data_IF_046526130184
#
_entry.id   IF_046526130184
#
_cell.length_a   1.000
_cell.length_b   1.000
_cell.length_c   1.000
_cell.angle_alpha   90.00
_cell.angle_beta   90.00
_cell.angle_gamma   90.00
#
_symmetry.space_group_name_H-M   'P 1'
#
loop_
_entity.id
_entity.type
_entity.pdbx_description
1 polymer ?
#
# COMPACT_ATOMS: atom_id res chain seq x y z
N UNK A 1 58.74 -11.15 47.99
CA UNK A 1 58.33 -10.97 49.05
C UNK A 1 56.75 -11.66 48.92
N UNK A 2 56.53 -12.53 49.27
CA UNK A 2 55.55 -13.64 48.49
C UNK A 2 53.82 -13.39 48.74
N UNK A 3 53.20 -13.24 48.25
CA UNK A 3 51.91 -13.08 48.94
C UNK A 3 50.94 -13.81 47.67
N UNK A 4 50.51 -15.00 47.61
CA UNK A 4 49.46 -16.02 46.91
C UNK A 4 48.06 -15.60 47.82
N UNK A 5 46.84 -15.53 46.97
CA UNK A 5 45.30 -15.56 47.71
C UNK A 5 44.36 -16.06 46.22
N UNK A 6 44.52 -16.64 46.09
CA UNK A 6 43.28 -17.58 46.21
C UNK A 6 41.88 -17.32 45.52
N UNK A 7 41.75 -18.11 44.14
CA UNK A 7 40.22 -17.66 43.79
C UNK A 7 39.33 -18.52 43.76
N UNK A 8 37.74 -17.67 44.01
CA UNK A 8 36.57 -17.97 44.42
C UNK A 8 35.65 -17.99 42.87
N UNK A 9 35.63 -19.29 42.36
CA UNK A 9 34.60 -19.53 41.34
C UNK A 9 33.43 -19.56 42.32
N UNK A 10 32.04 -18.74 41.81
CA UNK A 10 31.16 -17.99 41.75
C UNK A 10 30.22 -19.04 40.59
N UNK A 11 29.67 -20.43 41.31
CA UNK A 11 28.84 -21.19 40.51
C UNK A 11 27.63 -20.71 40.40
N UNK A 12 27.18 -19.84 39.42
CA UNK A 12 25.87 -18.86 39.28
C UNK A 12 24.43 -20.57 38.83
N UNK A 13 23.50 -20.77 39.92
CA UNK A 13 22.58 -22.22 39.66
C UNK A 13 21.37 -21.70 38.89
N UNK A 14 21.44 -21.88 37.70
CA UNK A 14 20.46 -21.53 36.94
C UNK A 14 18.96 -22.21 37.16
N UNK A 15 18.45 -21.72 37.98
CA UNK A 15 16.97 -22.42 38.27
C UNK A 15 16.24 -22.20 37.25
N UNK A 16 15.78 -23.29 36.11
CA UNK A 16 15.06 -23.28 35.38
C UNK A 16 13.48 -23.61 35.88
N UNK A 17 12.79 -22.67 35.80
CA UNK A 17 11.12 -22.82 35.50
C UNK A 17 10.92 -23.48 34.94
N UNK A 18 10.47 -24.90 35.14
CA UNK A 18 9.37 -25.66 33.67
C UNK A 18 7.92 -25.12 34.02
N UNK A 19 7.96 -24.61 32.96
CA UNK A 19 6.48 -23.85 32.26
C UNK A 19 5.56 -25.02 31.59
N UNK A 20 4.73 -25.52 32.51
CA UNK A 20 4.51 -27.10 32.21
C UNK A 20 2.87 -26.80 31.28
N UNK A 21 3.39 -27.65 30.11
CA UNK A 21 2.76 -27.32 28.93
C UNK A 21 1.12 -28.42 29.51
N UNK A 22 -0.01 -27.17 29.99
CA UNK A 22 -0.99 -28.05 30.38
C UNK A 22 -1.84 -28.62 28.80
N UNK A 23 -2.19 -29.60 28.27
CA UNK A 23 -3.04 -30.10 27.34
C UNK A 23 -3.97 -30.34 27.22
N UNK A 24 -4.77 -29.65 26.54
CA UNK A 24 -6.47 -29.92 26.76
C UNK A 24 -6.75 -30.71 26.36
N UNK A 25 -7.88 -31.23 26.51
CA UNK A 25 -8.60 -32.68 25.97
C UNK A 25 -9.70 -32.59 25.30
N UNK A 26 -9.42 -33.00 24.11
CA UNK A 26 -10.92 -32.54 23.32
C UNK A 26 -11.68 -33.57 23.82
N UNK A 27 -13.07 -32.66 23.59
CA UNK A 27 -14.13 -33.58 24.27
C UNK A 27 -14.84 -34.23 22.91
N UNK A 28 -14.85 -35.22 23.07
CA UNK A 28 -15.81 -36.06 22.46
C UNK A 28 -17.56 -35.78 22.47
N UNK A 29 -18.06 -35.59 21.39
CA UNK A 29 -19.26 -35.78 21.16
C UNK A 29 -20.25 -36.09 20.06
N UNK A 30 -20.72 -36.97 20.28
CA UNK A 30 -21.12 -38.52 18.92
C UNK A 30 -21.75 -38.05 17.99
N UNK A 31 -21.25 -39.20 17.20
CA UNK A 31 -22.29 -39.64 15.50
C UNK A 31 -23.94 -39.83 15.98
N UNK A 32 -24.34 -39.39 14.30
CA UNK A 32 -25.75 -39.93 13.92
C UNK A 32 -26.66 -38.81 13.83
N UNK A 33 -26.29 -38.24 12.63
CA UNK A 33 -27.74 -38.14 11.36
C UNK A 33 -27.26 -38.05 10.03
N UNK A 34 -27.63 -39.11 9.42
CA UNK A 34 -27.08 -39.18 7.95
C UNK A 34 -28.15 -37.82 7.08
N UNK A 35 -27.39 -36.90 6.57
CA UNK A 35 -28.35 -35.84 5.54
C UNK A 35 -27.59 -36.51 4.22
N UNK A 36 -28.52 -37.17 3.47
CA UNK A 36 -28.86 -38.08 2.10
C UNK A 36 -28.32 -37.04 1.24
N UNK A 37 -27.00 -37.55 0.48
CA UNK A 37 -26.57 -36.86 -0.63
C UNK A 37 -26.88 -37.76 -1.92
N UNK A 38 -28.14 -36.19 -2.57
CA UNK A 38 -28.93 -36.90 -3.82
C UNK A 38 -27.50 -36.92 -4.82
N UNK A 39 -27.31 -38.38 -5.40
CA UNK A 39 -26.63 -38.91 -6.60
C UNK A 39 -27.00 -38.00 -7.93
N UNK A 40 -25.81 -37.51 -8.48
CA UNK A 40 -25.71 -36.56 -9.79
C UNK A 40 -25.89 -37.59 -11.16
N UNK A 41 -27.17 -37.25 -11.59
CA UNK A 41 -27.57 -37.26 -13.07
C UNK A 41 -26.62 -37.51 -14.03
N UNK A 42 -26.34 -38.33 -14.96
CA UNK A 42 -25.26 -37.76 -15.97
C UNK A 42 -25.38 -36.51 -17.17
N UNK A 43 -24.13 -35.93 -17.36
CA UNK A 43 -24.33 -34.78 -18.37
C UNK A 43 -24.53 -35.52 -19.45
N UNK A 44 -25.27 -34.49 -20.24
CA UNK A 44 -26.05 -34.06 -21.82
C UNK A 44 -25.22 -33.09 -21.98
N UNK A 45 -24.92 -33.73 -23.36
CA UNK A 45 -24.44 -32.34 -24.41
C UNK A 45 -25.05 -33.04 -26.20
N UNK A 46 -24.92 -31.96 -26.93
CA UNK A 46 -25.35 -30.97 -26.09
C UNK A 46 -26.36 -30.18 -27.76
N UNK A 47 -27.16 -29.18 -27.86
CA UNK A 47 -28.18 -28.73 -28.75
C UNK A 47 -27.24 -27.76 -29.25
N UNK A 48 -26.79 -27.69 -30.57
CA UNK A 48 -26.31 -26.46 -30.96
C UNK A 48 -27.03 -25.52 -31.21
N UNK A 49 -27.22 -24.33 -30.29
CA UNK A 49 -27.96 -23.13 -30.53
C UNK A 49 -27.71 -22.35 -31.83
N UNK A 50 -28.29 -22.30 -32.93
CA UNK A 50 -28.03 -20.85 -34.18
C UNK A 50 -27.47 -19.60 -33.70
N UNK A 51 -26.33 -18.70 -34.15
CA UNK A 51 -26.49 -17.92 -33.06
C UNK A 51 -27.27 -16.91 -33.57
N UNK A 52 -28.11 -16.05 -32.65
CA UNK A 52 -29.02 -15.41 -32.78
C UNK A 52 -28.64 -14.19 -33.70
N UNK A 53 -28.84 -13.76 -34.45
CA UNK A 53 -28.74 -12.27 -35.22
C UNK A 53 -28.82 -10.90 -34.35
N UNK A 54 -27.04 -10.52 -33.92
CA UNK A 54 -26.81 -9.49 -33.22
C UNK A 54 -27.55 -8.13 -33.78
N UNK A 55 -28.34 -7.58 -32.84
CA UNK A 55 -28.83 -6.28 -33.18
C UNK A 55 -28.14 -4.93 -33.47
N UNK A 56 -28.42 -4.79 -35.01
CA UNK A 56 -27.23 -4.12 -35.37
C UNK A 56 -27.28 -2.22 -34.38
N UNK A 57 -25.32 -2.48 -33.98
CA UNK A 57 -25.57 -1.40 -33.76
C UNK A 57 -25.48 0.04 -34.37
N UNK A 58 -26.41 1.18 -33.97
CA UNK A 58 -26.48 2.10 -34.72
C UNK A 58 -25.23 2.78 -35.03
N UNK A 59 -25.10 3.37 -35.88
CA UNK A 59 -23.71 3.59 -36.55
C UNK A 59 -23.46 5.00 -35.58
N UNK A 60 -22.39 5.41 -34.62
CA UNK A 60 -22.36 6.09 -34.07
C UNK A 60 -21.97 8.24 -34.71
N UNK A 61 -23.35 8.46 -34.06
CA UNK A 61 -23.08 10.09 -34.22
C UNK A 61 -22.04 10.52 -33.71
N UNK A 62 -21.52 11.80 -34.55
CA UNK A 62 -20.48 12.30 -33.85
C UNK A 62 -20.59 12.75 -32.44
N UNK A 63 -20.04 12.32 -31.60
CA UNK A 63 -19.25 13.25 -30.66
C UNK A 63 -19.18 14.43 -31.08
N UNK A 64 -19.83 15.44 -29.92
CA UNK A 64 -19.99 17.41 -30.33
C UNK A 64 -18.37 17.29 -30.21
N UNK A 65 -17.80 17.77 -30.84
CA UNK A 65 -15.90 18.41 -30.57
C UNK A 65 -15.79 18.75 -29.02
N UNK A 66 -15.36 18.02 -27.86
CA UNK A 66 -15.19 18.84 -26.35
C UNK A 66 -14.22 19.98 -26.87
N UNK A 67 -14.40 20.82 -26.99
CA UNK A 67 -13.97 21.73 -26.73
C UNK A 67 -12.40 21.97 -25.88
N UNK A 68 -11.01 22.14 -26.07
CA UNK A 68 -10.19 22.10 -24.85
C UNK A 68 -10.50 22.53 -23.88
N UNK A 69 -10.51 21.68 -23.04
CA UNK A 69 -10.55 22.30 -21.66
C UNK A 69 -9.43 23.50 -21.80
N UNK A 70 -9.61 24.48 -21.30
CA UNK A 70 -8.44 25.39 -20.82
C UNK A 70 -7.63 24.46 -19.87
N UNK A 71 -6.24 24.29 -20.14
CA UNK A 71 -5.65 24.22 -18.98
C UNK A 71 -5.82 25.17 -17.79
N UNK A 72 -6.79 25.20 -16.92
CA UNK A 72 -6.19 26.06 -15.64
C UNK A 72 -5.18 25.48 -14.87
N UNK A 73 -4.15 26.77 -14.57
CA UNK A 73 -2.93 26.81 -14.20
C UNK A 73 -3.39 26.06 -12.61
N UNK A 74 -2.37 25.28 -12.64
CA UNK A 74 -2.17 24.23 -11.35
C UNK A 74 -2.34 25.47 -10.05
N UNK A 75 -3.19 25.55 -9.46
CA UNK A 75 -3.46 25.98 -8.25
C UNK A 75 -1.66 25.20 -7.50
N UNK A 76 -1.22 26.41 -7.18
CA UNK A 76 0.32 26.17 -6.33
C UNK A 76 -0.12 24.66 -5.74
N UNK A 77 0.84 24.21 -5.07
CA UNK A 77 0.99 23.06 -3.84
C UNK A 77 1.46 24.20 -3.25
N UNK A 78 0.79 24.78 -1.75
CA UNK A 78 0.66 25.37 -1.06
C UNK A 78 2.21 25.49 -0.35
N UNK A 79 2.96 26.48 -0.39
CA UNK A 79 4.17 26.45 -0.26
C UNK A 79 4.05 26.51 1.38
N UNK A 80 4.62 25.18 1.59
CA UNK A 80 4.55 25.40 3.23
C UNK A 80 3.43 24.21 3.65
N UNK A 81 2.64 23.39 3.04
CA UNK A 81 2.10 21.83 3.59
C UNK A 81 3.31 21.04 3.68
N UNK A 82 3.37 20.53 5.22
CA UNK A 82 3.80 19.63 5.24
C UNK A 82 2.93 18.41 6.08
N UNK A 83 3.32 16.73 5.69
CA UNK A 83 2.42 15.78 5.73
C UNK A 83 2.97 15.70 7.77
N UNK A 84 1.90 15.08 7.99
CA UNK A 84 1.96 14.60 9.48
C UNK A 84 3.27 14.02 10.09
N UNK A 85 3.55 13.01 9.72
CA UNK A 85 5.01 12.89 9.61
C UNK A 85 6.33 13.41 9.20
N UNK A 86 6.20 14.48 8.67
CA UNK A 86 7.75 15.09 8.46
C UNK A 86 7.49 16.55 9.39
N UNK A 87 6.56 16.87 9.37
CA UNK A 87 5.89 17.60 10.76
C UNK A 87 6.61 17.42 11.98
N UNK A 88 6.32 15.93 12.47
CA UNK A 88 6.59 15.19 13.54
C UNK A 88 8.17 15.06 13.44
N UNK A 89 8.61 14.55 12.40
CA UNK A 89 9.82 13.96 12.47
C UNK A 89 10.88 14.26 11.54
N UNK A 90 10.44 15.49 11.39
CA UNK A 90 11.69 15.79 10.20
C UNK A 90 11.57 15.43 8.60
N UNK A 91 12.40 15.96 7.54
CA UNK A 91 12.76 15.57 6.39
C UNK A 91 13.72 14.95 6.29
N UNK A 92 14.43 14.55 7.30
CA UNK A 92 16.03 14.06 7.14
C UNK A 92 15.71 12.17 7.39
N UNK A 93 16.61 11.65 5.80
CA UNK A 93 16.37 10.58 5.41
C UNK A 93 17.54 9.81 5.57
N UNK A 94 17.29 8.83 6.39
CA UNK A 94 18.65 7.81 6.33
C UNK A 94 18.07 6.57 6.18
N UNK A 95 19.33 5.84 6.08
CA UNK A 95 19.26 4.71 4.93
C UNK A 95 18.38 3.77 5.79
N UNK A 96 17.36 2.90 5.47
CA UNK A 96 16.65 1.90 6.24
C UNK A 96 16.54 0.42 4.99
N UNK A 97 16.13 -0.30 5.70
CA UNK A 97 16.16 -1.83 4.72
C UNK A 97 16.03 -2.14 3.71
N UNK A 98 16.20 -3.02 2.86
CA UNK A 98 15.98 -3.60 1.53
C UNK A 98 16.13 -2.17 0.73
N UNK A 99 16.91 -0.95 0.67
CA UNK A 99 17.50 0.24 0.29
C UNK A 99 16.60 1.16 0.30
N UNK A 100 15.34 1.34 1.14
CA UNK A 100 14.27 2.52 1.29
C UNK A 100 15.43 3.12 2.61
N UNK A 101 14.54 4.46 2.48
CA UNK A 101 14.94 5.36 3.19
C UNK A 101 13.64 5.33 4.31
N UNK A 102 14.45 6.16 5.41
CA UNK A 102 13.52 5.89 7.08
C UNK A 102 13.65 7.69 7.74
N UNK A 103 12.91 7.98 8.11
CA UNK A 103 12.82 9.35 9.13
C UNK A 103 13.45 8.60 10.36
N UNK A 104 13.31 9.83 11.30
CA UNK A 104 13.80 9.27 12.79
C UNK A 104 13.38 8.42 13.67
N UNK A 105 11.52 8.25 13.21
CA UNK A 105 10.80 6.90 13.80
C UNK A 105 11.19 5.88 13.13
N UNK A 106 11.27 5.75 11.74
CA UNK A 106 11.62 4.67 10.97
C UNK A 106 10.35 4.61 9.92
N UNK A 107 9.93 5.72 9.79
CA UNK A 107 8.36 5.97 8.94
C UNK A 107 9.07 5.83 7.23
N UNK A 108 8.88 5.31 6.21
CA UNK A 108 9.01 4.99 4.78
C UNK A 108 9.35 6.84 4.26
N UNK A 109 10.47 7.59 3.59
CA UNK A 109 10.21 8.85 3.68
C UNK A 109 11.10 8.60 1.88
N UNK A 110 10.67 9.67 1.18
CA UNK A 110 11.39 9.93 0.22
C UNK A 110 13.00 10.43 0.45
N UNK A 111 13.87 10.11 -0.70
CA UNK A 111 15.06 11.03 -0.95
C UNK A 111 15.81 11.76 -2.23
N UNK A 112 16.35 12.39 -2.37
CA UNK A 112 16.52 13.25 -3.16
C UNK A 112 18.10 12.62 -3.74
N UNK A 113 18.55 11.94 -5.02
CA UNK A 113 19.96 11.88 -5.08
C UNK A 113 20.52 12.81 -5.32
N UNK A 114 22.22 13.12 -5.64
CA UNK A 114 22.52 13.96 -6.01
C UNK A 114 22.56 14.66 -7.15
N UNK A 115 22.32 13.58 -8.01
CA UNK A 115 21.60 13.60 -9.68
C UNK A 115 20.48 13.98 -10.27
N UNK A 116 19.53 14.51 -8.95
CA UNK A 116 18.35 15.40 -9.06
C UNK A 116 17.49 14.29 -9.24
N UNK A 117 17.61 12.83 -9.40
CA UNK A 117 16.59 12.14 -9.38
C UNK A 117 16.13 11.85 -7.86
N UNK A 118 14.89 11.39 -7.69
CA UNK A 118 14.25 11.15 -6.29
C UNK A 118 14.70 9.01 -6.34
N UNK A 119 14.27 8.85 -5.36
CA UNK A 119 14.99 7.25 -4.75
C UNK A 119 14.13 6.71 -5.34
N UNK A 120 14.27 4.92 -5.65
CA UNK A 120 13.55 4.21 -6.18
C UNK A 120 12.37 3.92 -5.82
N UNK A 121 12.24 4.13 -4.71
CA UNK A 121 10.94 3.86 -3.97
C UNK A 121 10.00 4.83 -4.18
N UNK A 122 10.21 6.49 -3.99
CA UNK A 122 9.49 6.96 -4.84
C UNK A 122 9.40 7.02 -6.48
N UNK A 123 9.99 7.28 -7.50
CA UNK A 123 9.96 6.51 -8.63
C UNK A 123 8.90 5.27 -8.98
N UNK A 124 8.86 4.41 -7.75
CA UNK A 124 8.35 3.53 -7.95
C UNK A 124 6.63 3.21 -7.26
N UNK A 125 6.61 4.32 -5.93
CA UNK A 125 5.62 4.82 -5.74
C UNK A 125 4.77 5.68 -6.33
N UNK A 126 4.88 6.85 -7.76
CA UNK A 126 4.76 7.14 -8.32
C UNK A 126 3.95 5.68 -9.37
N UNK A 127 4.36 4.81 -9.76
CA UNK A 127 4.01 4.13 -11.15
C UNK A 127 3.12 3.44 -10.21
N UNK A 128 2.94 3.15 -8.84
CA UNK A 128 1.88 1.92 -8.45
C UNK A 128 0.22 3.07 -7.90
N UNK A 129 0.75 4.35 -7.68
CA UNK A 129 -0.09 5.21 -6.96
C UNK A 129 -0.93 5.31 -8.49
N UNK A 130 0.02 5.99 -9.67
CA UNK A 130 -0.73 5.81 -11.22
C UNK A 130 -0.99 4.42 -11.25
N UNK A 131 -1.33 3.36 -11.03
CA UNK A 131 -1.75 2.30 -11.28
C UNK A 131 -3.02 1.88 -10.40
N UNK A 132 -3.06 2.32 -9.41
CA UNK A 132 -3.95 1.64 -8.67
C UNK A 132 -4.95 2.62 -8.06
N UNK A 133 -4.37 3.97 -7.79
CA UNK A 133 -5.18 4.91 -6.89
C UNK A 133 -5.80 6.24 -8.00
N UNK A 134 -4.89 6.19 -8.57
CA UNK A 134 -5.19 7.90 -9.63
C UNK A 134 -6.40 7.76 -10.20
N UNK A 135 -7.08 7.09 -10.34
CA UNK A 135 -8.85 6.97 -10.88
C UNK A 135 -9.83 7.46 -10.03
N UNK A 136 -9.45 7.84 -8.76
CA UNK A 136 -10.14 7.85 -8.04
C UNK A 136 -9.74 9.55 -7.10
N UNK A 137 -8.47 9.42 -6.96
CA UNK A 137 -7.80 10.47 -5.84
C UNK A 137 -7.00 11.13 -6.92
N UNK A 138 -7.39 11.51 -8.83
CA UNK A 138 -6.93 12.57 -9.30
C UNK A 138 -5.59 12.20 -9.79
N UNK A 139 -5.17 12.88 -10.82
CA UNK A 139 -3.48 12.97 -10.85
C UNK A 139 -2.91 13.48 -9.65
N UNK A 140 -1.69 13.11 -9.58
CA UNK A 140 -0.82 13.94 -8.57
C UNK A 140 -1.48 13.56 -7.19
N UNK A 141 -2.36 12.93 -6.72
CA UNK A 141 -2.80 12.68 -5.52
C UNK A 141 -3.93 14.02 -4.96
N UNK A 142 -4.35 14.89 -5.77
CA UNK A 142 -5.08 15.97 -6.21
C UNK A 142 -6.44 16.19 -5.59
N UNK A 143 -6.97 14.80 -5.72
CA UNK A 143 -8.10 14.36 -5.35
C UNK A 143 -9.32 14.62 -6.88
N UNK A 144 -10.59 14.21 -6.28
CA UNK A 144 -11.62 14.22 -7.73
C UNK A 144 -13.03 15.44 -6.74
N UNK A 145 -13.80 14.86 -8.05
CA UNK A 145 -15.33 15.28 -7.01
C UNK A 145 -15.71 13.84 -7.03
N UNK A 146 -14.91 12.76 -6.97
CA UNK A 146 -15.17 11.28 -6.24
C UNK A 146 -14.67 11.08 -4.97
N UNK A 147 -13.11 11.42 -5.05
CA UNK A 147 -12.17 10.74 -3.48
C UNK A 147 -11.87 11.95 -3.35
N UNK A 148 -10.99 12.34 -1.82
CA UNK A 148 -10.40 13.31 -1.42
C UNK A 148 -8.65 13.95 -2.35
N UNK A 149 -8.35 14.57 -2.16
CA UNK A 149 -7.30 15.41 -2.32
C UNK A 149 -6.13 14.74 -0.61
N UNK A 150 -5.77 13.39 -1.44
CA UNK A 150 -4.77 12.80 -0.79
C UNK A 150 -3.25 13.56 -0.28
N UNK A 151 -3.02 14.46 -0.76
CA UNK A 151 -1.87 15.69 -0.27
C UNK A 151 -2.28 16.71 0.64
N UNK A 152 -3.90 16.95 1.09
CA UNK A 152 -4.39 17.57 1.95
C UNK A 152 -4.42 16.84 3.48
N UNK A 153 -4.96 14.76 2.75
CA UNK A 153 -4.97 14.69 4.00
C UNK A 153 -4.24 13.70 4.78
N UNK A 154 -2.53 13.39 3.82
CA UNK A 154 -1.28 13.43 4.62
C UNK A 154 -0.81 14.73 5.72
N UNK A 155 -1.46 15.42 5.56
CA UNK A 155 -0.74 16.82 6.12
C UNK A 155 -1.73 16.27 7.57
N UNK A 156 -2.39 15.27 7.84
CA UNK A 156 -3.09 14.85 9.37
C UNK A 156 -3.25 13.48 9.73
N UNK A 157 -2.81 12.78 8.27
CA UNK A 157 -2.82 11.20 8.65
C UNK A 157 -1.25 10.72 8.84
N UNK A 158 -0.72 9.98 9.57
CA UNK A 158 0.29 9.87 9.69
C UNK A 158 0.69 8.59 8.76
N UNK A 159 1.91 8.05 9.03
CA UNK A 159 1.70 6.33 7.95
C UNK A 159 1.10 5.34 8.72
N UNK A 160 0.84 5.10 10.10
CA UNK A 160 0.04 4.32 10.50
C UNK A 160 -1.58 4.29 9.89
N UNK A 161 -1.73 5.63 10.02
CA UNK A 161 -3.31 5.96 9.54
C UNK A 161 -3.52 5.56 8.02
N UNK A 162 -2.48 6.31 7.48
CA UNK A 162 -2.77 6.06 5.92
C UNK A 162 -2.63 4.04 5.50
N UNK A 163 -1.93 3.63 6.21
CA UNK A 163 -1.99 2.19 5.71
C UNK A 163 -3.21 1.54 6.86
N UNK A 164 -3.86 1.58 7.79
CA UNK A 164 -4.91 1.56 8.28
C UNK A 164 -6.09 1.55 7.31
N UNK A 165 -6.05 2.51 6.65
CA UNK A 165 -6.86 3.11 5.72
C UNK A 165 -6.72 2.42 4.10
N UNK A 166 -5.44 2.44 4.01
CA UNK A 166 -5.48 1.61 2.62
C UNK A 166 -5.80 0.13 2.83
N UNK A 167 -5.53 -0.73 3.78
CA UNK A 167 -5.51 -1.86 4.11
C UNK A 167 -7.29 -2.25 4.30
N UNK A 168 -7.72 -1.85 5.17
CA UNK A 168 -9.12 -1.92 5.57
C UNK A 168 -10.62 -1.07 4.28
N UNK A 169 -10.03 -0.74 3.43
CA UNK A 169 -10.70 0.38 2.92
C UNK A 169 -11.54 1.65 4.05
N UNK A 170 -12.71 2.38 3.15
CA UNK A 170 -12.92 3.24 3.59
C UNK A 170 -14.62 3.93 3.25
N UNK A 171 -15.37 3.76 4.29
CA UNK A 171 -16.56 4.38 4.07
C UNK A 171 -16.71 5.96 4.59
N UNK A 172 -17.08 6.55 3.44
CA UNK A 172 -17.06 8.44 3.59
C UNK A 172 -18.47 8.57 4.05
N UNK A 173 -18.98 9.00 5.13
CA UNK A 173 -20.72 9.22 5.57
C UNK A 173 -21.07 10.65 5.41
N UNK A 174 -19.98 11.75 5.15
CA UNK A 174 -20.20 13.18 5.12
C UNK A 174 -20.08 13.49 3.30
N UNK A 175 -20.46 12.64 2.25
CA UNK A 175 -20.62 13.18 1.00
C UNK A 175 -21.96 12.93 0.17
N UNK A 176 -22.82 13.42 -0.11
CA UNK A 176 -24.03 13.16 -0.31
C UNK A 176 -23.95 11.89 -1.92
N UNK A 177 -22.86 11.55 -1.74
CA UNK A 177 -22.60 9.94 -2.38
C UNK A 177 -22.32 9.42 -1.54
N UNK A 178 -22.24 8.61 -0.98
CA UNK A 178 -21.74 7.21 -0.15
C UNK A 178 -20.67 6.84 -1.00
N UNK A 179 -19.00 7.33 -0.52
CA UNK A 179 -17.91 6.86 -1.76
C UNK A 179 -17.67 6.15 -0.71
N UNK A 180 -17.38 5.14 -1.03
CA UNK A 180 -16.25 3.94 -0.46
C UNK A 180 -15.32 3.65 -1.20
N UNK A 181 -14.23 3.85 -0.50
CA UNK A 181 -12.56 3.60 -0.70
C UNK A 181 -12.56 2.18 -0.62
N UNK A 182 -12.52 1.16 -1.58
CA UNK A 182 -12.12 -0.54 -0.97
C UNK A 182 -10.95 -0.70 -0.32
N UNK A 183 -11.29 -1.81 0.04
CA UNK A 183 -10.12 -2.33 1.29
C UNK A 183 -8.89 -3.36 -0.33
N UNK A 184 -7.82 -2.64 0.30
CA UNK A 184 -6.88 -3.18 -0.80
C UNK A 184 -5.74 -3.96 0.10
N UNK A 185 -5.90 -4.76 1.46
CA UNK A 185 -5.14 -5.73 1.97
C UNK A 185 -4.80 -7.14 1.53
N UNK A 186 -5.16 -7.26 0.86
CA UNK A 186 -5.32 -8.58 -0.21
C UNK A 186 -4.67 -8.36 -1.39
N UNK A 187 -4.52 -7.60 -2.21
CA UNK A 187 -3.94 -6.78 -3.40
C UNK A 187 -2.79 -6.90 -3.66
N UNK A 188 -1.58 -7.55 -3.83
CA UNK A 188 -0.29 -7.88 -3.89
C UNK A 188 0.49 -7.04 -4.59
N UNK A 189 -0.82 -5.99 -5.54
CA UNK A 189 -0.25 -4.94 -6.43
C UNK A 189 -0.16 -3.38 -5.63
N UNK A 190 -0.83 -3.66 -4.41
CA UNK A 190 -0.52 -2.51 -3.68
C UNK A 190 -0.17 -2.92 -2.82
N UNK A 191 -0.40 -3.80 -1.48
CA UNK A 191 0.54 -4.14 -0.42
C UNK A 191 2.04 -4.43 -0.39
N UNK A 192 2.52 -5.32 -1.24
CA UNK A 192 4.11 -4.92 -1.98
C UNK A 192 4.29 -3.56 -2.44
N UNK A 193 3.55 -2.80 -2.65
CA UNK A 193 4.30 -1.19 -2.78
C UNK A 193 4.13 -0.24 -1.71
N UNK A 194 3.05 -0.68 -0.59
CA UNK A 194 2.33 0.18 -0.16
C UNK A 194 3.68 1.53 0.66
N UNK A 195 4.84 1.24 1.45
CA UNK A 195 5.56 1.93 1.55
C UNK A 195 5.83 2.79 0.26
N UNK A 196 6.11 2.87 -0.76
CA UNK A 196 6.24 3.04 -2.14
C UNK A 196 5.30 4.41 -2.92
N UNK A 197 4.08 3.65 -2.20
CA UNK A 197 2.83 4.76 -2.26
C UNK A 197 3.11 5.57 -1.60
N UNK A 198 3.34 5.77 -0.07
CA UNK A 198 3.45 6.17 1.09
C UNK A 198 4.22 7.04 0.67
N UNK A 199 5.47 7.14 0.23
CA UNK A 199 7.06 8.01 0.45
C UNK A 199 6.99 8.56 -0.83
N UNK A 200 6.12 8.60 -2.14
CA UNK A 200 5.65 9.35 -2.97
C UNK A 200 4.59 10.11 -2.55
N UNK A 201 3.56 10.02 -2.26
CA UNK A 201 2.19 10.69 -1.83
C UNK A 201 2.56 12.05 -0.13
N UNK A 202 4.04 11.36 0.73
CA UNK A 202 4.58 11.89 1.44
C UNK A 202 5.35 13.18 0.90
N UNK A 203 5.69 12.54 0.00
CA UNK A 203 6.66 13.74 -0.66
C UNK A 203 6.43 14.60 -2.02
N UNK A 204 5.05 14.81 -2.20
CA UNK A 204 3.92 15.29 -2.80
C UNK A 204 3.27 16.23 -1.92
N UNK A 205 2.62 16.02 -0.69
CA UNK A 205 2.27 16.66 0.40
C UNK A 205 3.69 17.64 1.01
N UNK A 206 4.74 17.15 1.01
CA UNK A 206 5.70 17.81 1.41
C UNK A 206 5.95 19.15 0.76
N UNK A 207 5.98 19.24 -1.04
CA UNK A 207 6.29 19.94 -1.56
C UNK A 207 7.64 19.50 -2.44
N UNK A 208 7.91 18.39 -1.84
CA UNK A 208 9.80 18.16 -2.26
C UNK A 208 9.16 17.93 -3.36
N UNK A 209 8.78 16.62 -3.88
CA UNK A 209 8.55 16.25 -5.39
C UNK A 209 7.27 16.76 -6.26
N UNK A 210 7.89 17.32 -7.54
CA UNK A 210 6.79 18.23 -8.50
C UNK A 210 6.31 17.43 -8.76
N UNK A 211 5.31 18.07 -9.59
CA UNK A 211 4.01 17.61 -10.46
C UNK A 211 4.90 16.61 -11.41
N UNK A 212 3.86 15.68 -11.99
CA UNK A 212 4.07 14.10 -12.60
C UNK A 212 4.92 13.03 -12.47
N UNK A 213 5.41 12.60 -13.51
CA UNK A 213 6.32 11.36 -13.05
C UNK A 213 7.77 12.06 -12.62
N UNK A 214 8.51 11.32 -11.87
CA UNK A 214 9.77 11.42 -11.17
C UNK A 214 10.66 10.72 -12.37
N UNK A 215 11.60 11.82 -12.23
CA UNK A 215 12.42 10.76 -13.10
C UNK A 215 13.38 9.42 -12.83
N UNK A 216 13.55 8.18 -13.94
CA UNK A 216 13.41 7.31 -13.02
C UNK A 216 14.77 6.96 -12.81
N UNK A 217 15.10 6.64 -11.50
CA UNK A 217 16.88 6.37 -10.60
C UNK A 217 17.34 5.65 -11.26
N UNK A 218 18.71 5.48 -11.25
CA UNK A 218 19.13 4.10 -11.43
C UNK A 218 18.60 3.13 -10.65
N UNK A 219 19.16 1.94 -11.22
CA UNK A 219 18.63 0.57 -10.56
C UNK A 219 19.07 0.53 -9.56
N UNK A 220 18.33 0.36 -8.36
CA UNK A 220 18.31 -0.15 -7.33
C UNK A 220 17.76 -2.14 -6.86
N UNK A 221 18.84 -2.95 -7.35
CA UNK A 221 18.94 -4.38 -7.24
C UNK A 221 18.09 -4.80 -5.78
N UNK A 222 18.67 -4.36 -4.50
CA UNK A 222 18.15 -4.95 -3.71
C UNK A 222 16.33 -4.50 -3.44
N UNK A 223 16.06 -3.26 -3.78
CA UNK A 223 14.40 -3.03 -3.67
C UNK A 223 13.92 -3.82 -5.05
N UNK A 224 14.63 -3.74 -6.42
CA UNK A 224 13.71 -4.96 -7.29
C UNK A 224 13.67 -6.12 -6.90
N UNK A 225 14.60 -6.48 -6.11
CA UNK A 225 14.54 -8.19 -5.75
C UNK A 225 13.02 -8.57 -4.39
N UNK A 226 12.95 -7.30 -3.52
CA UNK A 226 12.34 -7.25 -2.41
C UNK A 226 11.00 -7.39 -3.18
N UNK A 227 10.80 -6.37 -3.52
CA UNK A 227 9.42 -6.32 -4.83
C UNK A 227 9.13 -7.60 -5.50
N UNK A 228 9.90 -8.08 -6.48
CA UNK A 228 10.19 -9.65 -7.24
C UNK A 228 9.91 -10.77 -6.34
N UNK A 229 10.30 -10.72 -4.97
CA UNK A 229 9.61 -11.65 -3.98
C UNK A 229 8.57 -11.13 -3.32
N UNK A 230 8.19 -10.64 -3.03
CA UNK A 230 6.69 -9.72 -2.44
C UNK A 230 5.68 -10.18 -3.30
N UNK A 231 5.71 -10.13 -5.29
CA UNK A 231 5.01 -10.58 -5.88
C UNK A 231 4.92 -11.98 -6.21
N UNK A 232 6.00 -13.21 -5.62
CA UNK A 232 5.92 -14.21 -5.63
C UNK A 232 7.08 -14.79 -7.55
N UNK A 233 8.19 -14.01 -7.92
CA UNK A 233 9.03 -14.04 -8.51
C UNK A 233 10.60 -14.11 -8.26
#
# INVERSE_FOLDING_TARGET
>A
MTRILFGVAGTALVAATSLALAQNPAQIVPTGSEATVPTAAPAATPATAAPAAAPAVPAAGAAPAVAPAKADAAAPAAVGAMSADSKANGTEATPGEVGKFVDADGNPIYHKNDDGTFDYYTWRGYKKYSANCFQCHGPDGLGSSFAPNLTEQLQHLNYYDFTGIVVNGQQNKWHPVNSIMPAWGEDVNVMCFLDSIYVYLRGRTDGAIPRGEPKKPGINKEAQAAENSCLGF
#
